data_IF_709255329435
#
_entry.id   IF_709255329435
#
_cell.length_a   1.000
_cell.length_b   1.000
_cell.length_c   1.000
_cell.angle_alpha   90.00
_cell.angle_beta   90.00
_cell.angle_gamma   90.00
#
_symmetry.space_group_name_H-M   'P 1'
#
loop_
_entity.id
_entity.type
_entity.pdbx_description
1 polymer ?
#
# COMPACT_ATOMS: atom_id res chain seq x y z
N UNK A 1 -16.85 -15.07 -10.48
CA UNK A 1 -16.29 -14.77 -11.39
C UNK A 1 -14.96 -14.83 -11.26
N UNK A 2 -14.35 -15.63 -12.50
CA UNK A 2 -13.32 -15.44 -12.68
C UNK A 2 -12.18 -14.41 -12.85
N UNK A 3 -12.39 -13.33 -13.42
CA UNK A 3 -11.75 -11.87 -12.86
C UNK A 3 -11.63 -11.71 -11.89
N UNK A 4 -12.53 -11.63 -10.77
CA UNK A 4 -12.98 -11.14 -9.79
C UNK A 4 -11.90 -11.77 -9.02
N UNK A 5 -12.45 -12.95 -9.14
CA UNK A 5 -11.14 -13.89 -8.09
C UNK A 5 -9.93 -13.78 -8.24
N UNK A 6 -9.33 -13.22 -9.73
CA UNK A 6 -7.79 -13.35 -9.95
C UNK A 6 -7.47 -12.29 -9.50
N UNK A 7 -8.07 -11.18 -9.44
CA UNK A 7 -8.12 -9.23 -9.06
C UNK A 7 -7.99 -9.40 -7.24
N UNK A 8 -8.84 -10.71 -6.39
CA UNK A 8 -8.89 -11.00 -5.44
C UNK A 8 -7.28 -11.46 -4.76
N UNK A 9 -7.17 -12.41 -5.58
CA UNK A 9 -5.67 -13.02 -5.11
C UNK A 9 -4.61 -12.05 -6.08
N UNK A 10 -4.57 -11.54 -6.72
CA UNK A 10 -3.51 -10.52 -6.84
C UNK A 10 -3.59 -9.72 -5.50
N UNK A 11 -4.70 -9.05 -5.25
CA UNK A 11 -4.67 -7.73 -4.52
C UNK A 11 -4.18 -8.68 -2.86
N UNK A 12 -4.31 -9.61 -2.72
CA UNK A 12 -4.30 -9.99 -1.67
C UNK A 12 -2.61 -10.34 -1.55
N UNK A 13 -1.81 -10.88 -2.97
CA UNK A 13 -0.31 -10.90 -2.91
C UNK A 13 0.03 -9.62 -2.96
N UNK A 14 -0.41 -8.75 -3.05
CA UNK A 14 -0.21 -6.97 -3.20
C UNK A 14 0.35 -6.81 -2.25
N UNK A 15 -0.69 -6.90 -0.90
CA UNK A 15 -0.46 -6.29 0.27
C UNK A 15 0.13 -7.07 1.18
N UNK A 16 0.15 -8.67 1.00
CA UNK A 16 1.20 -9.67 2.00
C UNK A 16 2.84 -9.28 1.56
N UNK A 17 2.77 -8.72 0.20
CA UNK A 17 3.95 -8.62 -0.21
C UNK A 17 4.74 -7.16 0.56
N UNK A 18 4.06 -6.41 0.82
CA UNK A 18 4.42 -5.01 1.63
C UNK A 18 4.51 -5.66 2.83
N UNK A 19 4.00 -6.15 3.62
CA UNK A 19 3.75 -6.48 4.89
C UNK A 19 4.98 -7.30 5.00
N UNK A 20 5.50 -8.30 4.02
CA UNK A 20 6.66 -8.66 4.25
C UNK A 20 8.06 -8.14 3.79
N UNK A 21 8.00 -7.23 3.01
CA UNK A 21 8.89 -6.52 2.61
C UNK A 21 9.38 -6.45 1.59
N UNK A 22 8.81 -7.63 0.78
CA UNK A 22 9.10 -7.90 -0.68
C UNK A 22 8.97 -6.85 -1.67
N UNK A 23 9.76 -5.55 -2.06
CA UNK A 23 9.79 -4.92 -2.56
C UNK A 23 9.31 -4.96 -4.12
N UNK A 24 10.18 -6.48 -4.71
CA UNK A 24 10.14 -6.33 -5.91
C UNK A 24 8.64 -6.94 -6.53
N UNK A 25 7.95 -7.64 -5.74
CA UNK A 25 6.77 -8.05 -5.75
C UNK A 25 5.58 -7.21 -5.87
N UNK A 26 5.35 -6.80 -5.06
CA UNK A 26 4.88 -5.23 -4.76
C UNK A 26 5.37 -4.27 -6.15
N UNK A 27 6.40 -4.14 -6.17
CA UNK A 27 6.86 -3.20 -7.96
C UNK A 27 5.41 -3.97 -9.04
N UNK A 28 6.18 -5.00 -8.93
CA UNK A 28 5.90 -5.90 -10.16
C UNK A 28 4.18 -6.22 -10.61
N UNK A 29 3.78 -5.87 -9.21
CA UNK A 29 2.14 -5.72 -9.21
C UNK A 29 1.22 -4.11 -10.03
N UNK A 30 1.83 -3.80 -10.94
CA UNK A 30 1.97 -2.57 -11.16
C UNK A 30 2.55 -2.65 -12.91
N UNK A 31 1.61 -1.84 -13.59
CA UNK A 31 1.84 -1.71 -14.79
C UNK A 31 2.89 -0.83 -14.88
N UNK A 32 4.02 -0.32 -15.64
CA UNK A 32 5.06 -0.06 -15.96
C UNK A 32 4.76 1.90 -16.28
N UNK A 33 3.39 1.54 -16.52
CA UNK A 33 2.62 3.27 -16.47
C UNK A 33 1.63 3.88 -15.51
N UNK A 34 1.66 2.92 -14.37
CA UNK A 34 1.05 2.83 -13.35
C UNK A 34 1.08 3.98 -12.50
N UNK A 35 -0.01 4.58 -12.43
CA UNK A 35 -0.40 6.35 -11.62
C UNK A 35 -0.59 5.75 -10.61
N UNK A 36 -0.46 6.40 -9.39
CA UNK A 36 -0.12 6.29 -7.69
C UNK A 36 -0.28 7.33 -7.06
N UNK A 37 -1.61 7.49 -6.55
CA UNK A 37 -2.23 9.09 -5.87
C UNK A 37 -2.25 8.98 -4.91
N UNK A 38 -1.99 9.81 -3.38
CA UNK A 38 -1.87 10.03 -1.74
C UNK A 38 -3.16 11.04 -2.02
N UNK A 39 -4.52 10.75 -0.83
CA UNK A 39 -5.16 12.57 -0.49
C UNK A 39 -3.91 13.04 0.33
N UNK A 40 -3.14 13.10 0.70
CA UNK A 40 -2.01 14.16 1.49
C UNK A 40 -1.27 14.80 0.92
N UNK A 41 -0.77 14.49 -0.62
CA UNK A 41 -0.41 15.46 -1.12
C UNK A 41 -0.76 15.85 -2.56
N UNK A 42 -2.04 15.18 -3.10
CA UNK A 42 -2.07 14.94 -4.24
C UNK A 42 -1.66 14.77 -5.80
N UNK A 43 -0.39 14.18 -5.24
CA UNK A 43 0.57 14.25 -6.37
C UNK A 43 0.15 12.72 -7.18
N UNK A 44 0.81 12.61 -8.11
CA UNK A 44 0.69 11.29 -8.49
C UNK A 44 2.48 10.72 -9.01
N UNK A 45 2.80 10.01 -8.44
CA UNK A 45 4.23 9.04 -8.27
C UNK A 45 4.29 8.22 -9.19
N UNK A 46 5.22 7.45 -9.67
CA UNK A 46 5.74 6.35 -10.60
C UNK A 46 5.48 5.14 -9.33
N UNK A 47 5.48 3.86 -10.17
CA UNK A 47 6.14 2.68 -9.23
C UNK A 47 7.12 2.92 -8.68
N UNK A 48 7.60 3.30 -9.55
CA UNK A 48 9.77 3.19 -9.02
C UNK A 48 9.89 3.91 -8.14
N UNK A 49 9.15 5.02 -7.99
CA UNK A 49 9.00 6.12 -6.92
C UNK A 49 8.53 5.36 -5.55
N UNK A 50 7.80 5.03 -5.75
CA UNK A 50 6.79 4.01 -4.80
C UNK A 50 7.42 3.11 -4.13
N UNK A 51 8.27 2.60 -5.05
CA UNK A 51 9.35 1.41 -4.53
C UNK A 51 10.23 1.62 -3.73
N UNK A 52 10.86 2.81 -3.82
CA UNK A 52 11.88 3.98 -3.05
C UNK A 52 10.91 4.25 -1.67
N UNK A 53 10.02 4.94 -2.32
CA UNK A 53 9.33 5.44 -0.39
C UNK A 53 8.97 3.76 0.32
N UNK A 54 8.63 3.06 -0.08
CA UNK A 54 8.21 1.53 0.65
C UNK A 54 9.47 0.48 1.34
N UNK A 55 10.66 0.87 0.29
CA UNK A 55 12.07 0.59 0.80
C UNK A 55 12.20 1.73 1.88
N UNK A 56 12.13 2.50 1.89
CA UNK A 56 12.35 3.45 3.02
C UNK A 56 11.27 3.13 4.41
N UNK A 57 10.04 2.98 4.29
CA UNK A 57 8.97 2.68 5.18
C UNK A 57 9.44 1.23 5.78
N UNK A 58 10.11 -0.15 4.61
CA UNK A 58 9.87 -1.42 5.36
C UNK A 58 11.28 -0.96 6.47
N UNK A 59 12.51 -0.05 6.24
CA UNK A 59 13.37 0.04 6.70
C UNK A 59 13.28 1.04 7.81
N UNK A 60 12.23 1.24 8.49
CA UNK A 60 11.68 2.51 9.59
C UNK A 60 11.07 1.94 10.79
N UNK A 61 9.53 0.78 9.85
CA UNK A 61 8.66 0.32 10.32
C UNK A 61 8.76 -0.98 10.55
N UNK A 62 8.66 -1.71 11.85
CA UNK A 62 9.05 -3.41 12.17
C UNK A 62 7.89 -3.95 12.13
N UNK A 63 7.68 -5.09 12.38
CA UNK A 63 6.27 -5.85 12.74
C UNK A 63 5.02 -5.42 12.07
N UNK A 64 5.03 -4.92 10.39
CA UNK A 64 4.34 -4.72 9.87
C UNK A 64 3.23 -5.33 9.65
N UNK A 65 1.73 -4.98 9.57
CA UNK A 65 0.63 -5.88 9.78
C UNK A 65 -0.36 -4.82 9.00
N UNK A 66 -0.57 -5.58 7.96
CA UNK A 66 -1.75 -4.81 7.23
C UNK A 66 -3.27 -5.80 8.06
N UNK A 67 -4.37 -4.84 8.95
CA UNK A 67 -4.93 -5.68 10.02
C UNK A 67 -6.47 -5.39 10.11
N UNK A 68 -7.13 -6.27 9.72
CA UNK A 68 -8.74 -5.88 9.78
C UNK A 68 -9.04 -5.64 8.18
N UNK A 69 -8.13 -6.46 7.28
CA UNK A 69 -8.39 -6.48 5.89
C UNK A 69 -9.83 -6.42 5.45
N UNK A 70 -10.58 -5.65 4.93
CA UNK A 70 -12.29 -5.79 3.75
C UNK A 70 -11.67 -5.54 2.53
N UNK A 71 -11.48 -6.56 1.49
CA UNK A 71 -11.39 -6.23 0.50
C UNK A 71 -12.83 -6.63 -0.61
N UNK A 72 -13.07 -6.06 -1.44
CA UNK A 72 -14.01 -6.01 -1.55
C UNK A 72 -13.87 -5.81 -3.99
N UNK A 73 -13.99 -6.68 -4.84
CA UNK A 73 -13.80 -6.67 -5.76
C UNK A 73 -14.72 -5.63 -6.88
N UNK A 74 -14.80 -5.32 -7.75
CA UNK A 74 -15.64 -5.06 -8.19
C UNK A 74 -14.85 -5.18 -9.95
N UNK A 75 -15.93 -5.50 -11.06
CA UNK A 75 -15.54 -5.21 -12.66
C UNK A 75 -14.50 -4.49 -13.30
N UNK A 76 -12.94 -4.92 -13.06
CA UNK A 76 -12.21 -4.08 -13.22
C UNK A 76 -11.27 -3.42 -12.28
N UNK A 77 -11.21 -4.36 -10.78
CA UNK A 77 -10.50 -3.29 -9.63
C UNK A 77 -11.02 -3.89 -8.18
N UNK A 78 -10.55 -3.21 -6.97
CA UNK A 78 -10.65 -3.21 -5.91
C UNK A 78 -10.66 -2.41 -5.38
N UNK A 79 -11.43 -2.75 -3.76
CA UNK A 79 -11.01 -1.17 -2.84
C UNK A 79 -10.62 -2.26 -1.71
N UNK A 80 -9.65 -1.73 -0.78
CA UNK A 80 -9.49 -2.20 0.63
C UNK A 80 -9.36 -1.42 1.36
N UNK A 81 -10.12 -1.41 2.36
CA UNK A 81 -9.93 -1.07 4.01
C UNK A 81 -9.27 -1.82 4.79
N UNK A 82 -8.27 -1.09 5.19
CA UNK A 82 -7.22 -1.66 6.46
C UNK A 82 -6.46 -0.93 7.75
N UNK A 83 -6.30 -1.28 8.15
CA UNK A 83 -5.37 -0.29 9.44
C UNK A 83 -3.90 -1.18 9.04
N UNK A 84 -3.08 -0.21 8.70
CA UNK A 84 -1.57 -0.54 8.76
C UNK A 84 -1.25 -0.45 9.79
N UNK A 85 -0.64 -1.41 10.63
CA UNK A 85 -0.02 -1.50 12.12
C UNK A 85 1.90 -1.47 11.93
N UNK A 86 2.65 -1.17 12.91
CA UNK A 86 3.78 -1.69 12.95
C UNK A 86 4.82 -0.90 14.65
N UNK A 87 5.52 -0.93 14.34
CA UNK A 87 6.13 -0.29 15.18
C UNK A 87 7.45 0.76 14.79
N UNK A 88 8.01 1.52 15.45
CA UNK A 88 8.86 2.64 14.53
C UNK A 88 10.23 1.76 15.21
N UNK A 89 11.13 1.39 14.40
CA UNK A 89 12.48 1.03 14.49
C UNK A 89 13.21 1.89 15.58
N UNK A 90 13.31 3.09 15.06
CA UNK A 90 13.88 4.41 15.98
C UNK A 90 14.13 4.55 17.73
N UNK A 91 12.32 4.27 17.85
CA UNK A 91 11.75 4.30 19.01
C UNK A 91 11.13 3.65 19.84
N UNK A 92 10.75 2.87 19.27
CA UNK A 92 10.17 0.98 19.29
C UNK A 92 7.94 1.66 19.90
N UNK A 93 8.01 2.97 19.06
CA UNK A 93 6.58 3.51 19.12
C UNK A 93 5.89 2.41 18.08
N UNK A 94 4.85 2.53 18.95
CA UNK A 94 3.56 1.39 18.09
C UNK A 94 2.87 2.84 17.09
N UNK A 95 2.56 1.94 15.86
CA UNK A 95 2.06 3.24 14.42
C UNK A 95 0.57 2.42 14.32
N UNK A 96 -0.38 3.52 13.82
CA UNK A 96 -1.65 2.84 13.18
C UNK A 96 -1.89 3.32 11.92
N UNK A 97 -2.30 3.43 10.99
CA UNK A 97 -2.63 4.20 9.85
C UNK A 97 -3.95 3.08 8.74
N UNK A 98 -4.79 3.63 9.76
CA UNK A 98 -6.62 3.66 8.83
C UNK A 98 -6.46 4.16 7.85
N UNK A 99 -6.54 3.07 6.44
CA UNK A 99 -6.35 3.32 4.95
C UNK A 99 -7.58 2.65 4.35
N UNK A 100 -7.90 3.70 3.32
CA UNK A 100 -8.68 3.15 2.13
C UNK A 100 -8.02 3.27 0.70
N UNK A 101 -7.72 1.88 0.18
CA UNK A 101 -6.96 1.57 -1.33
C UNK A 101 -7.81 1.65 -2.40
N UNK A 102 -8.25 2.21 -3.50
CA UNK A 102 -8.91 2.14 -4.25
C UNK A 102 -8.16 1.63 -5.37
N UNK A 103 -8.36 0.69 -6.52
CA UNK A 103 -7.24 -0.02 -7.72
C UNK A 103 -7.92 0.07 -8.51
N UNK A 104 -7.34 0.56 -10.12
CA UNK A 104 -8.27 -0.28 -11.13
C UNK A 104 -7.11 -1.08 -11.52
N UNK A 105 -7.39 -2.65 -12.31
CA UNK A 105 -7.04 -3.37 -12.37
C UNK A 105 -6.63 -4.03 -13.72
N UNK A 106 -5.85 -4.07 -14.88
CA UNK A 106 -5.89 -4.93 -15.80
C UNK A 106 -5.19 -5.50 -16.24
N UNK A 107 -5.27 -6.69 -17.18
CA UNK A 107 -4.66 -7.77 -17.46
C UNK A 107 -3.71 -8.39 -16.15
N UNK A 108 -4.35 -8.71 -14.85
CA UNK A 108 -4.01 -8.67 -13.64
C UNK A 108 -2.70 -8.12 -12.72
N UNK A 109 -2.61 -6.58 -13.68
CA UNK A 109 -2.02 -5.71 -12.89
C UNK A 109 -2.32 -4.06 -12.37
N UNK A 110 -2.02 -3.55 -11.68
CA UNK A 110 -2.78 -2.21 -11.23
C UNK A 110 -2.05 -1.08 -11.96
N UNK A 111 -2.93 -0.22 -12.45
CA UNK A 111 -2.89 0.51 -13.54
C UNK A 111 -3.48 1.53 -12.81
N UNK A 112 -4.01 1.97 -11.83
CA UNK A 112 -4.10 3.33 -11.01
C UNK A 112 -4.51 2.96 -9.56
N UNK A 113 -3.71 3.54 -8.53
CA UNK A 113 -4.17 3.18 -6.84
C UNK A 113 -4.02 4.63 -6.65
N UNK A 114 -5.42 4.89 -5.82
CA UNK A 114 -5.89 5.91 -5.38
C UNK A 114 -5.93 5.73 -3.63
N UNK A 115 -4.85 6.30 -2.77
CA UNK A 115 -4.89 6.16 -1.22
C UNK A 115 -5.14 7.16 -0.68
N UNK A 116 -6.26 6.86 0.51
CA UNK A 116 -6.98 7.87 1.46
C UNK A 116 -6.83 7.81 2.57
N UNK A 117 -5.71 8.29 3.47
CA UNK A 117 -5.41 8.34 5.03
C UNK A 117 -5.43 9.87 5.74
N UNK A 118 -5.15 9.95 6.77
CA UNK A 118 -5.35 11.20 7.66
C UNK A 118 -3.56 11.04 8.03
N UNK A 119 -3.79 12.38 7.38
CA UNK A 119 -2.42 13.68 7.50
C UNK A 119 -1.42 12.95 8.79
N UNK A 120 -1.99 13.52 9.99
CA UNK A 120 -1.92 13.26 11.19
C UNK A 120 -1.43 12.10 11.41
N UNK A 121 -2.05 11.11 11.24
CA UNK A 121 -1.63 9.17 11.41
C UNK A 121 -0.58 9.13 10.68
N UNK A 122 -0.37 9.72 9.61
CA UNK A 122 1.01 9.72 8.08
C UNK A 122 2.02 10.30 8.92
N UNK A 123 1.78 11.21 9.38
CA UNK A 123 2.96 12.25 10.28
C UNK A 123 3.61 11.56 11.79
N UNK A 124 2.74 10.76 12.55
CA UNK A 124 3.59 9.91 13.62
C UNK A 124 4.06 8.62 12.58
N UNK A 125 3.76 8.45 11.30
CA UNK A 125 3.86 6.78 10.98
C UNK A 125 5.26 7.11 10.19
N UNK A 126 5.52 8.93 10.18
CA UNK A 126 6.79 9.07 9.25
C UNK A 126 7.72 9.61 10.25
N UNK A 127 7.37 9.66 11.29
CA UNK A 127 8.29 10.36 12.57
C UNK A 127 9.45 9.70 12.73
N UNK A 128 10.47 10.46 12.11
CA UNK A 128 12.00 10.13 12.27
C UNK A 128 12.62 9.77 11.13
N UNK A 129 11.62 10.09 10.09
CA UNK A 129 11.89 9.55 8.62
C UNK A 129 13.47 10.46 7.95
N UNK A 130 13.78 11.18 8.42
CA UNK A 130 14.79 12.01 8.20
C UNK A 130 15.58 11.68 9.34
N UNK A 131 15.81 11.24 10.59
CA UNK A 131 16.61 11.35 11.22
C UNK A 131 18.15 9.99 11.00
#
# INVERSE_FOLDING_TARGET
MAEQDDIRAMAQRFFDAIEAGDIETMRGSFTRDAEIWHNTDELIVTRDQTAQTLTGMVARIKDREYADRQLTTFPGGFVQQHVLKGRRVHDDGAVRLPCAIVCKVTDGKITRLDEYFDSAHVAEFRKFANA
#
